data_IF_517978697776
#
_entry.id   IF_517978697776
#
_cell.length_a   1.000
_cell.length_b   1.000
_cell.length_c   1.000
_cell.angle_alpha   90.00
_cell.angle_beta   90.00
_cell.angle_gamma   90.00
#
_symmetry.space_group_name_H-M   'P 1'
#
loop_
_entity.id
_entity.type
_entity.pdbx_description
1 polymer ?
#
# COMPACT_ATOMS: atom_id res chain seq x y z
N UNK A 1 0.51 16.86 -68.75
CA UNK A 1 0.03 15.75 -68.68
C UNK A 1 -0.08 15.25 -66.95
N UNK A 2 -1.39 15.13 -66.75
CA UNK A 2 -1.67 14.84 -65.05
C UNK A 2 -2.17 13.69 -65.18
N UNK A 3 -1.43 12.87 -64.20
CA UNK A 3 -1.61 11.81 -63.50
C UNK A 3 -2.72 11.67 -62.22
N UNK A 4 -4.10 10.99 -62.54
CA UNK A 4 -5.24 10.74 -61.53
C UNK A 4 -4.35 9.83 -61.01
N UNK A 5 -4.49 9.81 -59.86
CA UNK A 5 -4.14 9.08 -58.52
C UNK A 5 -5.31 8.22 -58.05
N UNK A 6 -6.01 6.72 -58.56
CA UNK A 6 -7.37 6.33 -58.05
C UNK A 6 -7.00 5.59 -56.35
N UNK A 7 -7.68 6.62 -55.65
CA UNK A 7 -7.81 5.99 -54.40
C UNK A 7 -8.58 4.84 -54.25
N UNK A 8 -8.30 3.71 -54.00
CA UNK A 8 -8.82 2.34 -54.10
C UNK A 8 -9.72 2.15 -52.60
N UNK A 9 -11.22 2.61 -52.60
CA UNK A 9 -11.98 2.78 -51.24
C UNK A 9 -12.10 1.34 -51.05
N UNK A 10 -11.37 0.60 -50.10
CA UNK A 10 -11.47 -0.54 -49.37
C UNK A 10 -12.68 -0.61 -49.03
N UNK A 11 -13.12 -2.02 -48.91
CA UNK A 11 -14.81 -1.68 -48.62
C UNK A 11 -14.65 -2.52 -47.17
N UNK A 12 -15.38 -1.81 -45.82
CA UNK A 12 -15.28 -2.27 -44.95
C UNK A 12 -15.87 -4.25 -44.24
N UNK A 13 -15.38 -5.08 -44.27
CA UNK A 13 -15.90 -6.44 -44.31
C UNK A 13 -16.75 -6.55 -43.45
N UNK A 14 -18.50 -6.63 -43.75
CA UNK A 14 -19.47 -6.94 -42.95
C UNK A 14 -19.44 -8.13 -42.07
N UNK A 15 -18.29 -8.81 -41.73
CA UNK A 15 -17.92 -10.26 -41.07
C UNK A 15 -17.58 -10.65 -39.84
N UNK A 16 -18.09 -9.43 -38.95
CA UNK A 16 -18.30 -9.70 -37.29
C UNK A 16 -18.93 -9.64 -36.77
N UNK A 17 -19.84 -9.73 -36.81
CA UNK A 17 -21.48 -9.89 -36.26
C UNK A 17 -21.74 -11.32 -35.89
N UNK A 18 -21.16 -12.40 -35.94
CA UNK A 18 -21.29 -13.45 -35.07
C UNK A 18 -19.95 -14.06 -34.34
N UNK A 19 -20.13 -13.46 -32.70
CA UNK A 19 -19.56 -13.99 -31.59
C UNK A 19 -20.10 -13.06 -30.34
N UNK A 20 -21.35 -13.22 -30.75
CA UNK A 20 -21.91 -13.22 -29.53
C UNK A 20 -22.54 -14.77 -28.96
N UNK A 21 -22.29 -15.10 -27.65
CA UNK A 21 -23.41 -16.29 -26.97
C UNK A 21 -21.93 -17.34 -26.90
N UNK A 22 -20.56 -17.61 -26.64
CA UNK A 22 -20.11 -18.77 -26.21
C UNK A 22 -18.86 -18.20 -25.01
N UNK A 23 -19.54 -18.49 -23.78
CA UNK A 23 -18.05 -18.28 -22.52
C UNK A 23 -18.83 -17.53 -20.95
N UNK A 24 -19.96 -17.45 -21.20
CA UNK A 24 -20.47 -17.38 -19.98
C UNK A 24 -20.66 -18.92 -18.90
N UNK A 25 -20.02 -19.60 -19.15
CA UNK A 25 -19.89 -21.22 -18.34
C UNK A 25 -18.82 -20.86 -16.78
N UNK A 26 -19.71 -20.23 -16.22
CA UNK A 26 -19.08 -20.62 -15.01
C UNK A 26 -17.92 -21.16 -14.33
N UNK A 27 -17.35 -19.49 -14.55
CA UNK A 27 -15.55 -19.12 -13.44
C UNK A 27 -15.90 -19.40 -12.09
N UNK A 28 -16.40 -20.34 -11.62
CA UNK A 28 -16.72 -20.82 -10.07
C UNK A 28 -14.59 -20.89 -10.17
N UNK A 29 -14.85 -19.23 -9.70
CA UNK A 29 -13.21 -19.41 -9.38
C UNK A 29 -12.92 -20.17 -8.06
N UNK A 30 -12.32 -21.40 -7.77
CA UNK A 30 -11.67 -21.83 -6.95
C UNK A 30 -10.73 -21.32 -6.06
N UNK A 31 -10.70 -21.03 -4.45
CA UNK A 31 -10.58 -20.06 -3.99
C UNK A 31 -9.04 -19.40 -4.33
N UNK A 32 -8.27 -20.07 -4.93
CA UNK A 32 -6.82 -19.71 -5.48
C UNK A 32 -6.98 -18.71 -6.49
N UNK A 33 -8.07 -19.04 -7.27
CA UNK A 33 -8.02 -18.54 -8.55
C UNK A 33 -8.53 -16.50 -8.29
N UNK A 34 -9.20 -16.42 -7.18
CA UNK A 34 -10.20 -15.48 -6.57
C UNK A 34 -8.47 -14.49 -5.83
N UNK A 35 -7.93 -15.64 -5.19
CA UNK A 35 -6.98 -14.83 -4.57
C UNK A 35 -5.85 -14.42 -5.67
N UNK A 36 -5.73 -15.08 -7.06
CA UNK A 36 -4.82 -14.57 -7.63
C UNK A 36 -5.31 -13.18 -8.57
N UNK A 37 -6.22 -13.20 -8.78
CA UNK A 37 -7.46 -12.13 -9.13
C UNK A 37 -7.13 -10.52 -8.76
N UNK A 38 -7.30 -10.87 -7.25
CA UNK A 38 -6.98 -9.56 -6.34
C UNK A 38 -6.03 -8.91 -6.18
N UNK A 39 -4.60 -10.13 -5.89
CA UNK A 39 -3.31 -9.89 -6.49
C UNK A 39 -3.11 -8.80 -7.48
N UNK A 40 -3.63 -9.54 -8.67
CA UNK A 40 -3.81 -9.23 -10.02
C UNK A 40 -4.34 -7.24 -10.01
N UNK A 41 -5.46 -7.37 -9.81
CA UNK A 41 -6.43 -6.09 -9.19
C UNK A 41 -5.55 -5.06 -8.25
N UNK A 42 -4.86 -5.50 -7.15
CA UNK A 42 -4.05 -4.99 -6.44
C UNK A 42 -2.44 -4.24 -6.59
N UNK A 43 -1.78 -5.23 -8.01
CA UNK A 43 -0.74 -4.81 -8.34
C UNK A 43 -1.29 -3.80 -9.72
N UNK A 44 -2.07 -4.01 -10.36
CA UNK A 44 -2.62 -2.85 -11.25
C UNK A 44 -2.82 -1.50 -10.60
N UNK A 45 -3.60 -1.57 -9.42
CA UNK A 45 -4.46 -0.50 -8.89
C UNK A 45 -2.89 0.49 -7.89
N UNK A 46 -1.84 -0.60 -7.77
CA UNK A 46 -0.88 0.21 -7.41
C UNK A 46 0.03 0.74 -8.51
N UNK A 47 0.13 0.60 -9.64
CA UNK A 47 0.90 0.95 -10.66
C UNK A 47 0.12 1.73 -10.96
N UNK A 48 -1.53 2.12 -11.19
CA UNK A 48 -2.44 3.31 -11.05
C UNK A 48 -2.02 4.62 -10.30
N UNK A 49 -1.39 4.31 -9.34
CA UNK A 49 -1.30 5.25 -7.78
C UNK A 49 0.16 5.99 -8.24
N UNK A 50 1.12 5.21 -8.48
CA UNK A 50 2.72 5.23 -8.97
C UNK A 50 2.34 6.47 -10.08
N UNK A 51 1.99 5.54 -11.14
CA UNK A 51 1.91 6.99 -12.33
C UNK A 51 1.28 7.97 -11.53
N UNK A 52 -0.40 8.15 -11.35
CA UNK A 52 -0.59 9.23 -10.84
C UNK A 52 0.07 10.01 -9.24
N UNK A 53 0.77 9.50 -9.54
CA UNK A 53 1.57 10.19 -8.02
C UNK A 53 2.88 10.92 -9.12
N UNK A 54 3.19 10.27 -9.97
CA UNK A 54 4.45 11.15 -10.60
C UNK A 54 3.66 12.11 -11.77
N UNK A 55 2.80 11.54 -12.11
CA UNK A 55 2.24 12.75 -12.94
C UNK A 55 1.83 14.36 -12.17
N UNK A 56 1.59 14.02 -10.98
CA UNK A 56 1.17 15.16 -9.86
C UNK A 56 2.71 15.87 -9.61
N UNK A 57 3.57 14.98 -9.55
CA UNK A 57 5.08 15.73 -9.20
C UNK A 57 5.40 16.46 -10.26
N UNK A 58 5.49 16.07 -11.31
CA UNK A 58 5.53 16.75 -12.83
C UNK A 58 5.07 17.70 -13.18
N UNK A 59 3.59 17.64 -12.52
CA UNK A 59 2.48 18.83 -12.69
C UNK A 59 3.10 19.95 -12.00
N UNK A 60 3.34 19.38 -10.47
CA UNK A 60 4.00 20.35 -9.49
C UNK A 60 5.32 20.96 -9.84
N UNK A 61 6.36 20.16 -10.23
CA UNK A 61 7.53 20.49 -10.94
C UNK A 61 7.40 21.42 -11.85
N UNK A 62 6.81 21.46 -13.10
CA UNK A 62 6.45 22.38 -14.33
C UNK A 62 5.51 23.92 -13.70
N UNK A 63 4.97 23.87 -13.16
CA UNK A 63 3.91 24.92 -12.40
C UNK A 63 5.37 25.55 -11.58
N UNK A 64 6.32 25.18 -10.79
CA UNK A 64 7.44 25.54 -10.23
C UNK A 64 8.21 26.32 -11.09
N UNK A 65 8.50 25.96 -12.39
CA UNK A 65 9.55 26.53 -13.60
C UNK A 65 8.54 27.35 -14.31
N UNK A 66 7.90 27.50 -13.65
CA UNK A 66 6.79 28.51 -14.53
C UNK A 66 6.02 27.77 -15.66
N UNK A 67 5.83 26.80 -16.13
CA UNK A 67 5.67 26.27 -17.16
C UNK A 67 3.72 26.01 -16.32
N UNK A 68 3.03 26.85 -16.96
CA UNK A 68 2.15 26.90 -16.86
C UNK A 68 0.93 25.52 -17.83
N UNK A 69 0.66 24.42 -17.69
CA UNK A 69 0.40 23.60 -18.58
C UNK A 69 -0.45 23.83 -19.03
N UNK A 70 -0.78 24.57 -20.34
CA UNK A 70 -1.92 25.80 -20.90
C UNK A 70 -3.68 24.57 -20.69
N UNK A 71 -4.43 26.04 -20.61
CA UNK A 71 -5.60 25.20 -19.86
C UNK A 71 -6.30 24.53 -21.10
N UNK A 72 -6.26 23.10 -20.93
CA UNK A 72 -6.77 22.77 -22.21
C UNK A 72 -7.91 22.59 -22.90
N UNK A 73 -8.56 23.04 -23.94
CA UNK A 73 -9.61 23.43 -24.90
C UNK A 73 -10.55 23.55 -24.29
N UNK A 74 -11.12 23.27 -23.08
CA UNK A 74 -12.38 23.70 -22.20
C UNK A 74 -12.30 25.32 -21.82
N UNK A 75 -11.18 25.79 -22.02
CA UNK A 75 -11.18 27.44 -21.23
C UNK A 75 -11.37 28.18 -22.86
N UNK A 76 -12.26 27.94 -23.36
CA UNK A 76 -13.09 28.61 -24.71
C UNK A 76 -14.40 29.36 -24.85
N UNK A 77 -15.02 28.76 -23.47
CA UNK A 77 -16.01 29.45 -22.73
C UNK A 77 -16.23 30.04 -21.34
N UNK A 78 -16.05 31.44 -21.45
CA UNK A 78 -16.56 32.22 -20.27
C UNK A 78 -15.65 32.33 -18.79
N UNK A 79 -14.99 33.34 -18.69
CA UNK A 79 -15.52 34.26 -17.84
C UNK A 79 -14.41 35.39 -17.90
N UNK A 80 -14.66 36.03 -17.84
CA UNK A 80 -14.26 37.75 -17.95
C UNK A 80 -15.22 38.33 -16.64
N UNK A 81 -14.41 38.04 -15.19
CA UNK A 81 -15.01 39.11 -13.94
C UNK A 81 -14.06 38.89 -12.79
N UNK A 82 -13.56 39.79 -11.72
CA UNK A 82 -13.41 39.84 -10.99
C UNK A 82 -12.16 39.66 -10.43
N UNK A 83 -10.53 40.13 -10.54
CA UNK A 83 -10.79 41.60 -9.87
C UNK A 83 -10.88 41.58 -8.26
N UNK A 84 -9.31 41.79 -8.19
CA UNK A 84 -9.35 42.12 -6.37
C UNK A 84 -9.97 42.74 -5.30
N UNK A 85 -10.30 42.51 -4.00
CA UNK A 85 -8.97 43.68 -3.23
C UNK A 85 -8.06 43.31 -1.81
N UNK A 86 -7.36 43.70 -1.70
CA UNK A 86 -6.35 43.98 -0.48
C UNK A 86 -7.46 44.22 0.18
N UNK A 87 -7.19 44.20 1.56
CA UNK A 87 -7.58 44.73 3.14
C UNK A 87 -6.45 44.95 4.37
N UNK A 88 -6.26 46.05 4.81
CA UNK A 88 -5.29 46.26 5.57
C UNK A 88 -5.48 45.63 6.80
N UNK A 89 -4.49 45.36 8.24
CA UNK A 89 -4.13 44.94 9.01
C UNK A 89 -4.83 46.47 9.94
N UNK A 90 -5.19 46.08 11.49
CA UNK A 90 -5.31 46.83 12.33
C UNK A 90 -4.12 47.27 13.43
N UNK A 91 -3.94 48.19 14.13
CA UNK A 91 -2.56 48.69 14.89
C UNK A 91 -2.71 48.18 16.56
N UNK A 92 -1.41 47.53 17.02
CA UNK A 92 -0.98 48.61 18.25
C UNK A 92 -1.77 48.69 19.05
N UNK A 93 -1.97 47.55 20.61
CA UNK A 93 -2.02 48.63 21.75
C UNK A 93 -0.25 48.03 22.66
N UNK A 94 0.37 49.38 22.85
CA UNK A 94 1.34 49.18 23.61
C UNK A 94 1.47 49.02 25.19
N UNK A 95 1.71 48.50 25.52
CA UNK A 95 1.91 48.58 27.45
C UNK A 95 3.21 47.79 27.66
N UNK A 96 4.29 48.81 28.36
CA UNK A 96 5.52 48.56 28.67
C UNK A 96 5.79 47.93 29.85
N UNK A 97 5.33 46.42 30.05
CA UNK A 97 5.92 45.77 31.21
C UNK A 97 7.15 45.54 31.02
N UNK A 98 8.37 46.03 32.09
CA UNK A 98 9.56 45.80 31.50
C UNK A 98 9.46 44.29 32.67
N UNK A 99 10.21 43.53 32.24
CA UNK A 99 10.43 42.00 32.49
C UNK A 99 11.75 41.64 31.56
N UNK A 100 12.69 41.68 32.65
CA UNK A 100 14.54 41.66 32.10
C UNK A 100 14.23 39.98 31.63
N UNK A 101 14.69 39.51 30.23
CA UNK A 101 14.22 38.52 29.45
C UNK A 101 15.75 37.82 29.13
N UNK A 102 15.90 37.29 29.88
CA UNK A 102 17.53 35.94 29.23
C UNK A 102 17.93 36.64 27.61
N UNK A 103 18.95 37.57 27.29
CA UNK A 103 19.10 37.31 25.92
C UNK A 103 18.86 36.09 25.54
N UNK A 104 18.32 35.83 24.03
CA UNK A 104 18.30 34.61 23.30
C UNK A 104 19.27 34.61 22.79
N UNK A 105 20.51 33.61 23.12
CA UNK A 105 21.42 32.89 22.38
C UNK A 105 20.87 32.48 20.78
N UNK A 106 21.16 33.34 19.96
CA UNK A 106 20.67 33.33 18.43
C UNK A 106 21.46 31.71 18.19
N UNK A 107 20.01 30.68 18.11
CA UNK A 107 20.16 29.29 16.91
C UNK A 107 21.33 29.40 16.33
N UNK A 108 22.26 28.68 16.53
CA UNK A 108 23.19 28.45 14.74
C UNK A 108 22.41 28.03 14.01
N UNK A 109 22.55 27.86 13.09
CA UNK A 109 21.00 27.16 11.84
C UNK A 109 21.46 25.99 11.60
N UNK A 110 21.52 24.51 12.20
CA UNK A 110 22.49 23.85 12.11
C UNK A 110 22.54 23.39 10.23
N UNK A 111 24.16 22.79 9.92
CA UNK A 111 24.16 22.76 8.37
C UNK A 111 22.85 22.09 7.69
N UNK A 112 22.91 22.23 6.57
CA UNK A 112 22.09 21.68 6.17
C UNK A 112 22.66 19.97 5.80
N UNK A 113 23.79 19.82 5.68
CA UNK A 113 24.75 18.61 5.71
C UNK A 113 24.22 17.94 6.47
N UNK A 114 24.49 18.22 8.20
CA UNK A 114 24.12 17.59 9.41
C UNK A 114 22.49 16.99 9.03
N UNK A 115 21.52 17.84 9.22
CA UNK A 115 20.30 17.29 8.79
C UNK A 115 20.02 16.27 7.95
N UNK A 116 20.94 16.61 6.45
CA UNK A 116 20.69 15.15 6.06
C UNK A 116 21.62 13.96 6.26
N UNK A 117 22.82 13.87 6.79
CA UNK A 117 23.72 12.72 7.39
C UNK A 117 22.96 11.94 8.43
N UNK A 118 22.26 12.66 9.56
CA UNK A 118 20.92 12.43 10.50
C UNK A 118 20.36 11.72 10.00
N UNK A 119 19.22 12.08 9.06
CA UNK A 119 18.28 11.51 8.21
C UNK A 119 18.38 10.00 7.55
N UNK A 120 19.75 10.14 6.64
CA UNK A 120 20.37 8.72 5.83
C UNK A 120 20.74 8.09 7.31
N UNK A 121 21.66 8.36 8.07
CA UNK A 121 21.34 6.82 9.39
C UNK A 121 20.33 7.12 9.63
N UNK A 122 19.26 7.64 9.88
CA UNK A 122 18.04 6.99 11.10
C UNK A 122 17.63 6.21 9.83
N UNK A 123 17.67 6.23 8.16
CA UNK A 123 16.58 5.57 7.42
C UNK A 123 17.66 4.51 7.50
N UNK A 124 18.79 4.30 7.56
CA UNK A 124 19.65 2.80 7.61
C UNK A 124 19.32 2.31 8.70
N UNK A 125 18.80 2.60 10.28
CA UNK A 125 19.08 1.88 11.14
C UNK A 125 17.52 1.17 10.93
N UNK A 126 16.42 2.20 10.75
CA UNK A 126 15.18 1.62 10.32
C UNK A 126 15.07 0.48 9.55
N UNK A 127 16.11 0.85 8.16
CA UNK A 127 16.04 -0.38 7.22
C UNK A 127 16.24 -1.44 8.06
N UNK A 128 17.57 -1.14 8.68
CA UNK A 128 18.38 -2.58 9.34
C UNK A 128 17.20 -3.47 10.34
N UNK A 129 16.26 -2.68 11.19
CA UNK A 129 15.45 -3.01 12.43
C UNK A 129 14.35 -4.02 11.49
N UNK A 130 13.76 -3.35 10.31
CA UNK A 130 12.99 -3.89 9.34
C UNK A 130 13.20 -4.79 8.88
N UNK A 131 14.29 -5.28 8.35
CA UNK A 131 14.85 -6.48 7.61
C UNK A 131 14.77 -7.46 8.69
N UNK A 132 15.33 -7.34 9.93
CA UNK A 132 15.80 -8.09 11.33
C UNK A 132 14.13 -8.63 11.64
N UNK A 133 13.34 -7.64 11.63
CA UNK A 133 11.89 -8.06 12.36
C UNK A 133 11.72 -9.22 11.08
N UNK A 134 11.80 -8.50 9.73
CA UNK A 134 11.29 -9.84 8.76
C UNK A 134 11.66 -11.27 9.16
N UNK A 135 12.55 -11.24 9.00
CA UNK A 135 13.29 -12.57 8.89
C UNK A 135 13.00 -12.73 10.42
N UNK A 136 13.14 -12.43 11.65
CA UNK A 136 12.14 -12.99 12.84
C UNK A 136 11.45 -13.39 12.26
N UNK A 137 10.12 -12.91 11.85
CA UNK A 137 8.88 -13.29 11.73
C UNK A 137 8.94 -14.21 10.71
N UNK A 138 9.41 -14.46 9.68
CA UNK A 138 9.64 -15.33 8.79
C UNK A 138 10.28 -16.74 9.30
N UNK A 139 11.21 -16.69 10.48
CA UNK A 139 11.89 -18.17 10.84
C UNK A 139 10.95 -18.31 11.99
N UNK A 140 9.89 -17.73 12.45
CA UNK A 140 8.77 -18.06 13.58
C UNK A 140 7.59 -18.91 12.66
N UNK A 141 7.24 -18.17 11.39
CA UNK A 141 6.33 -18.62 10.52
C UNK A 141 7.10 -19.66 9.90
N UNK A 142 8.13 -20.38 9.56
CA UNK A 142 8.62 -21.51 8.96
C UNK A 142 8.68 -22.45 10.54
N UNK A 143 9.12 -22.27 11.53
CA UNK A 143 9.23 -23.17 12.24
C UNK A 143 7.64 -23.95 12.65
N UNK A 144 6.76 -22.87 12.65
CA UNK A 144 5.30 -22.89 13.05
C UNK A 144 4.68 -24.24 11.73
N UNK A 145 4.90 -23.71 10.69
CA UNK A 145 5.15 -24.55 9.64
C UNK A 145 5.36 -26.14 9.63
N UNK A 146 6.40 -26.39 10.22
CA UNK A 146 7.58 -27.45 10.48
C UNK A 146 6.07 -28.33 11.51
N UNK A 147 5.95 -27.27 12.73
CA UNK A 147 5.63 -28.31 13.89
C UNK A 147 4.00 -28.68 13.56
N UNK A 148 3.37 -27.85 12.36
CA UNK A 148 2.12 -28.16 11.77
C UNK A 148 2.57 -29.12 10.92
N UNK A 149 3.34 -29.63 10.30
CA UNK A 149 3.67 -30.69 9.22
C UNK A 149 4.30 -32.19 9.73
N UNK A 150 4.66 -31.99 10.71
CA UNK A 150 5.06 -32.82 12.18
C UNK A 150 3.74 -33.70 12.67
N UNK A 151 3.08 -32.53 13.36
CA UNK A 151 1.51 -33.22 14.17
C UNK A 151 0.90 -33.47 12.85
N UNK A 152 0.69 -32.71 11.99
CA UNK A 152 -0.31 -33.66 10.78
C UNK A 152 0.35 -34.99 10.94
N UNK A 153 2.04 -35.31 10.41
CA UNK A 153 2.34 -36.38 10.41
C UNK A 153 1.93 -37.61 11.53
N UNK A 154 2.21 -37.42 12.35
CA UNK A 154 1.69 -38.51 13.88
C UNK A 154 0.20 -38.59 13.51
N UNK A 155 -0.29 -37.85 13.71
CA UNK A 155 -2.02 -37.59 13.20
C UNK A 155 -2.56 -38.77 12.29
N UNK A 156 -1.73 -38.77 11.34
CA UNK A 156 -1.90 -39.67 10.14
C UNK A 156 -1.23 -40.78 10.24
N UNK A 157 -0.19 -41.05 11.12
CA UNK A 157 0.01 -42.55 11.57
C UNK A 157 -0.78 -43.18 12.09
N UNK A 158 -1.04 -44.54 11.42
CA UNK A 158 -1.95 -45.78 11.09
C UNK A 158 -0.68 -46.94 11.53
N UNK A 159 -1.40 -48.06 12.65
CA UNK A 159 -0.75 -49.18 13.16
C UNK A 159 -0.93 -50.28 12.06
N UNK A 160 -0.37 -51.39 12.16
CA UNK A 160 -0.39 -52.14 10.87
C UNK A 160 -1.89 -52.93 10.31
N UNK A 161 -2.55 -52.54 11.14
CA UNK A 161 -4.24 -52.92 10.70
C UNK A 161 -4.70 -51.92 10.58
N UNK A 162 -4.10 -50.50 9.77
CA UNK A 162 -4.99 -49.36 8.93
C UNK A 162 -5.50 -48.12 10.68
N UNK A 163 -5.31 -48.92 11.85
CA UNK A 163 -6.44 -48.06 12.59
C UNK A 163 -5.07 -46.72 12.79
N UNK A 164 -6.18 -45.62 12.53
CA UNK A 164 -5.26 -44.23 13.26
C UNK A 164 -4.58 -44.44 15.33
N UNK A 165 -3.16 -44.11 15.57
CA UNK A 165 -2.69 -44.44 16.51
C UNK A 165 -3.32 -43.21 17.77
N UNK A 166 -4.59 -43.84 18.29
CA UNK A 166 -4.78 -43.10 19.32
C UNK A 166 -4.00 -42.61 19.94
N UNK A 167 -3.09 -42.79 20.47
CA UNK A 167 -2.16 -42.38 21.45
C UNK A 167 -1.56 -40.84 20.81
N UNK A 168 -1.54 -40.32 19.98
CA UNK A 168 -1.09 -38.80 19.37
C UNK A 168 -2.53 -38.06 19.08
N UNK A 169 -3.98 -38.82 19.10
CA UNK A 169 -5.11 -37.95 19.54
C UNK A 169 -5.28 -37.44 20.91
N UNK A 170 -5.23 -38.59 21.79
CA UNK A 170 -5.43 -38.46 23.16
C UNK A 170 -4.73 -37.20 23.93
N UNK A 171 -3.35 -37.47 23.36
CA UNK A 171 -2.25 -36.17 24.08
C UNK A 171 -2.62 -34.99 23.16
N UNK A 172 -3.19 -34.72 21.86
CA UNK A 172 -3.60 -33.50 21.29
C UNK A 172 -4.96 -32.76 22.41
N UNK A 173 -5.82 -33.95 22.94
CA UNK A 173 -7.31 -33.20 23.38
C UNK A 173 -6.66 -33.34 24.84
N UNK A 174 -5.39 -33.77 25.57
CA UNK A 174 -4.72 -33.16 26.80
C UNK A 174 -4.31 -32.04 27.08
N UNK A 175 -3.29 -31.89 26.16
CA UNK A 175 -3.00 -30.32 25.67
C UNK A 175 -4.12 -29.36 25.75
N UNK A 176 -4.69 -29.27 24.83
CA UNK A 176 -6.23 -28.59 25.10
C UNK A 176 -6.82 -28.33 26.27
N UNK A 177 -6.56 -29.38 27.40
CA UNK A 177 -7.84 -29.01 28.16
C UNK A 177 -6.99 -28.80 28.78
N UNK A 178 -5.64 -28.66 29.36
CA UNK A 178 -4.78 -28.30 30.27
C UNK A 178 -4.28 -26.25 29.76
N UNK A 179 -4.89 -26.40 28.49
CA UNK A 179 -4.70 -25.06 27.95
C UNK A 179 -5.65 -24.42 28.46
N UNK A 180 -7.12 -24.64 28.58
CA UNK A 180 -8.51 -24.38 28.92
C UNK A 180 -8.29 -24.18 30.53
N UNK A 181 -7.52 -24.60 31.13
CA UNK A 181 -7.53 -25.11 32.36
C UNK A 181 -6.72 -23.87 32.43
N UNK A 182 -5.75 -23.49 32.60
CA UNK A 182 -4.46 -22.68 32.37
C UNK A 182 -5.12 -21.32 32.14
N UNK A 183 -5.86 -20.95 31.30
CA UNK A 183 -6.57 -19.47 30.54
C UNK A 183 -7.68 -19.08 31.81
N UNK A 184 -8.48 -20.16 32.03
CA UNK A 184 -9.08 -20.24 33.64
C UNK A 184 -8.59 -19.60 34.58
N UNK A 185 -7.47 -20.15 34.90
CA UNK A 185 -6.96 -19.32 36.11
C UNK A 185 -6.43 -18.07 35.96
N UNK A 186 -5.40 -18.26 34.52
CA UNK A 186 -4.89 -16.37 34.85
C UNK A 186 -6.53 -15.60 34.66
N UNK A 187 -7.28 -16.44 34.03
CA UNK A 187 -8.68 -14.91 34.50
C UNK A 187 -9.11 -14.78 35.54
N UNK A 188 -8.93 -16.11 36.33
CA UNK A 188 -9.40 -16.19 37.90
C UNK A 188 -8.49 -15.57 39.08
N UNK A 189 -7.27 -14.76 38.54
CA UNK A 189 -6.10 -13.90 39.31
C UNK A 189 -6.03 -12.77 38.59
N UNK A 190 -7.27 -11.90 39.02
CA UNK A 190 -7.20 -10.31 39.03
C UNK A 190 -6.46 -9.73 39.34
N UNK A 191 -5.45 -9.20 38.94
CA UNK A 191 -4.12 -8.07 39.62
C UNK A 191 -5.41 -6.95 39.76
#
# INVERSE_FOLDING_TARGET
MAASSKVSRSAPSQNRERRAAGGGGGWSGTSKTKVMMDKFRARKEKKRTETAKSLRAYQKACKSVGYSPGQGASRKRRSENEEEPQQPAPASNDEPTTTSQPLRKRHKKSSMFQKASEKAARNQQERANKEEERAANEKQRAAKLVQRKEKSRKMRQRTSKGQPIMKHYVHDILEKLQKEKDQQEEAETPL
#
